data_IF_393191990333
#
_entry.id   IF_393191990333
#
_cell.length_a   1.000
_cell.length_b   1.000
_cell.length_c   1.000
_cell.angle_alpha   90.00
_cell.angle_beta   90.00
_cell.angle_gamma   90.00
#
_symmetry.space_group_name_H-M   'P 1'
#
loop_
_entity.id
_entity.type
_entity.pdbx_description
1 polymer ?
#
# COMPACT_ATOMS: atom_id res chain seq x y z
N UNK A 1 25.52 -6.83 -60.80
CA UNK A 1 25.81 -8.15 -60.71
C UNK A 1 26.73 -7.79 -59.41
N UNK A 2 26.63 -8.00 -57.97
CA UNK A 2 26.10 -9.38 -57.32
C UNK A 2 24.61 -8.61 -55.91
N UNK A 3 23.84 -9.28 -56.21
CA UNK A 3 22.77 -9.00 -55.08
C UNK A 3 22.88 -9.70 -53.64
N UNK A 4 22.93 -8.80 -52.81
CA UNK A 4 22.81 -9.79 -51.34
C UNK A 4 21.22 -9.37 -50.73
N UNK A 5 20.85 -10.12 -50.45
CA UNK A 5 19.37 -10.55 -49.95
C UNK A 5 19.21 -9.66 -48.29
N UNK A 6 17.99 -9.06 -48.95
CA UNK A 6 17.63 -9.02 -47.22
C UNK A 6 17.16 -10.28 -46.50
N UNK A 7 17.59 -10.28 -45.12
CA UNK A 7 16.68 -11.66 -44.78
C UNK A 7 16.07 -11.11 -43.44
N UNK A 8 14.86 -11.98 -43.67
CA UNK A 8 13.67 -11.52 -42.70
C UNK A 8 13.63 -11.43 -41.37
N UNK A 9 13.61 -10.47 -40.40
CA UNK A 9 13.52 -10.96 -38.68
C UNK A 9 12.28 -11.84 -38.03
N UNK A 10 12.62 -12.76 -38.27
CA UNK A 10 11.79 -14.02 -37.60
C UNK A 10 11.14 -13.37 -36.26
N UNK A 11 9.56 -12.99 -36.45
CA UNK A 11 8.84 -13.53 -35.15
C UNK A 11 8.59 -14.11 -34.49
N UNK A 12 9.24 -14.00 -32.84
CA UNK A 12 8.97 -15.05 -32.31
C UNK A 12 7.47 -14.86 -31.53
N UNK A 13 6.32 -14.96 -32.20
CA UNK A 13 5.24 -15.35 -31.71
C UNK A 13 5.18 -16.46 -30.65
N UNK A 14 5.27 -16.59 -29.57
CA UNK A 14 4.69 -17.42 -28.26
C UNK A 14 3.69 -17.25 -28.11
N UNK A 15 2.81 -18.48 -28.72
CA UNK A 15 1.51 -18.99 -28.93
C UNK A 15 0.97 -18.96 -26.86
N UNK A 16 0.13 -18.25 -26.75
CA UNK A 16 -0.82 -19.21 -25.52
C UNK A 16 -2.12 -18.48 -25.94
N UNK A 17 -2.20 -19.65 -26.10
CA UNK A 17 -3.79 -20.56 -26.66
C UNK A 17 -4.36 -21.51 -25.89
N UNK A 18 -5.18 -21.13 -24.93
CA UNK A 18 -6.43 -21.53 -24.44
C UNK A 18 -6.45 -22.42 -23.50
N UNK A 19 -7.02 -22.49 -22.23
CA UNK A 19 -8.11 -23.18 -21.96
C UNK A 19 -9.21 -21.94 -21.36
N UNK A 20 -10.27 -21.57 -21.76
CA UNK A 20 -11.54 -21.35 -20.99
C UNK A 20 -12.37 -22.07 -21.85
N UNK A 21 -13.06 -23.15 -20.87
CA UNK A 21 -13.85 -23.85 -21.21
C UNK A 21 -15.10 -23.84 -19.71
N UNK A 22 -16.07 -22.97 -20.67
CA UNK A 22 -17.27 -22.88 -19.81
C UNK A 22 -17.81 -24.33 -19.31
N UNK A 23 -18.61 -24.78 -18.00
CA UNK A 23 -19.71 -26.00 -17.75
C UNK A 23 -20.21 -25.19 -16.88
N UNK A 24 -21.03 -24.39 -17.36
CA UNK A 24 -22.63 -24.43 -17.18
C UNK A 24 -23.25 -26.12 -17.08
N UNK A 25 -23.97 -26.14 -15.82
CA UNK A 25 -25.06 -27.46 -15.78
C UNK A 25 -24.91 -28.51 -16.65
N UNK A 26 -25.38 -29.33 -15.24
CA UNK A 26 -25.63 -30.76 -15.57
C UNK A 26 -26.47 -30.99 -13.94
N UNK A 27 -27.95 -31.41 -14.28
CA UNK A 27 -28.36 -32.36 -13.74
C UNK A 27 -28.51 -32.73 -11.94
N UNK A 28 -29.50 -32.04 -11.06
CA UNK A 28 -29.80 -32.59 -10.10
C UNK A 28 -30.54 -34.01 -10.17
N UNK A 29 -30.03 -34.77 -9.48
CA UNK A 29 -30.78 -35.63 -8.18
C UNK A 29 -29.94 -36.40 -7.57
N UNK A 30 -29.91 -35.56 -6.09
CA UNK A 30 -29.06 -36.92 -5.27
C UNK A 30 -29.58 -36.22 -3.87
N UNK A 31 -30.77 -36.01 -3.62
CA UNK A 31 -31.77 -35.91 -2.22
C UNK A 31 -31.07 -38.18 -1.59
N UNK A 32 -30.98 -37.96 -0.71
CA UNK A 32 -31.23 -38.32 0.15
C UNK A 32 -29.75 -38.45 1.04
N UNK A 33 -29.81 -37.59 2.49
CA UNK A 33 -29.24 -37.99 3.64
C UNK A 33 -27.76 -37.97 3.87
N UNK A 34 -27.88 -35.99 4.02
CA UNK A 34 -27.06 -35.27 5.11
C UNK A 34 -27.70 -34.31 5.36
N UNK A 35 -28.21 -34.06 6.81
CA UNK A 35 -28.43 -32.92 7.11
C UNK A 35 -27.42 -31.93 6.96
N UNK A 36 -27.30 -30.99 5.84
CA UNK A 36 -26.80 -29.68 4.90
C UNK A 36 -26.60 -28.83 6.41
N UNK A 37 -25.90 -28.81 7.15
CA UNK A 37 -25.64 -27.35 8.23
C UNK A 37 -24.54 -26.81 7.03
N UNK A 38 -25.19 -26.08 5.83
CA UNK A 38 -24.62 -24.94 5.36
C UNK A 38 -24.08 -24.24 6.44
N UNK A 39 -22.44 -24.05 6.27
CA UNK A 39 -21.79 -22.87 7.30
C UNK A 39 -22.26 -21.58 7.16
N UNK A 40 -22.86 -21.07 8.15
CA UNK A 40 -23.59 -19.36 8.27
C UNK A 40 -22.51 -18.52 7.42
N UNK A 41 -22.85 -17.71 6.85
CA UNK A 41 -22.41 -17.26 5.62
C UNK A 41 -21.12 -15.79 6.73
N UNK A 42 -21.99 -15.79 7.78
CA UNK A 42 -21.33 -14.70 9.19
C UNK A 42 -22.18 -14.88 10.40
N UNK A 43 -21.30 -14.62 11.46
CA UNK A 43 -21.49 -15.00 12.49
C UNK A 43 -21.36 -13.47 13.26
N UNK A 44 -21.86 -12.81 14.40
CA UNK A 44 -21.42 -11.70 15.13
C UNK A 44 -21.40 -12.09 16.50
N UNK A 45 -20.43 -11.74 17.40
CA UNK A 45 -20.15 -11.45 18.77
C UNK A 45 -19.93 -10.60 19.17
N UNK A 46 -20.63 -9.93 20.16
CA UNK A 46 -20.08 -9.07 21.56
C UNK A 46 -19.14 -9.11 21.91
N UNK A 47 -18.39 -8.69 22.59
CA UNK A 47 -17.04 -8.50 23.14
C UNK A 47 -16.89 -7.90 24.38
N UNK A 48 -17.25 -7.81 25.22
CA UNK A 48 -16.84 -7.06 26.58
C UNK A 48 -16.08 -6.80 27.05
N UNK A 49 -14.51 -6.03 26.74
CA UNK A 49 -13.69 -6.34 27.73
C UNK A 49 -13.55 -5.45 28.87
N UNK A 50 -14.47 -4.67 28.86
CA UNK A 50 -14.70 -3.85 30.16
C UNK A 50 -14.70 -5.10 31.25
N UNK A 51 -15.29 -6.18 31.11
CA UNK A 51 -15.50 -6.84 32.29
C UNK A 51 -14.66 -8.54 32.33
N UNK A 52 -14.37 -8.54 31.09
CA UNK A 52 -12.71 -9.74 30.82
C UNK A 52 -12.16 -8.90 29.64
N UNK A 53 -10.57 -7.81 30.15
CA UNK A 53 -10.09 -7.73 29.40
C UNK A 53 -9.37 -8.99 28.18
N UNK A 54 -9.37 -9.84 28.47
CA UNK A 54 -9.01 -11.06 27.65
C UNK A 54 -9.88 -11.62 26.78
N UNK A 55 -11.18 -11.25 27.12
CA UNK A 55 -12.10 -11.57 25.84
C UNK A 55 -12.43 -11.91 24.68
N UNK A 56 -11.24 -10.61 23.83
CA UNK A 56 -10.95 -10.48 22.76
C UNK A 56 -10.42 -12.07 22.15
N UNK A 57 -8.96 -12.02 22.69
CA UNK A 57 -8.35 -13.38 23.29
C UNK A 57 -8.72 -14.48 22.75
N UNK A 58 -9.47 -14.51 24.21
CA UNK A 58 -10.45 -15.83 24.21
C UNK A 58 -11.25 -15.91 22.99
N UNK A 59 -11.86 -15.33 22.38
CA UNK A 59 -12.77 -15.48 21.08
C UNK A 59 -11.81 -15.90 20.03
N UNK A 60 -10.77 -15.05 20.30
CA UNK A 60 -10.03 -15.43 18.31
C UNK A 60 -9.77 -16.70 18.93
N UNK A 61 -9.34 -17.29 20.04
CA UNK A 61 -8.36 -18.78 19.87
C UNK A 61 -10.04 -20.14 19.57
N UNK A 62 -11.44 -19.46 19.37
CA UNK A 62 -12.24 -20.28 19.43
C UNK A 62 -12.08 -20.69 17.49
N UNK A 63 -12.82 -21.84 17.89
CA UNK A 63 -13.50 -22.41 16.05
C UNK A 63 -14.65 -22.05 16.08
N UNK A 64 -14.87 -21.48 15.17
CA UNK A 64 -16.33 -21.24 14.33
C UNK A 64 -16.81 -21.88 12.95
N UNK A 65 -17.86 -22.35 13.03
CA UNK A 65 -18.34 -23.15 11.74
C UNK A 65 -19.12 -22.05 11.07
N UNK A 66 -18.73 -20.93 10.99
CA UNK A 66 -18.83 -19.65 9.83
C UNK A 66 -17.53 -19.32 9.08
N UNK A 67 -18.31 -18.76 7.83
CA UNK A 67 -16.68 -18.27 7.04
C UNK A 67 -16.42 -16.96 7.06
N UNK A 68 -17.52 -16.28 7.95
CA UNK A 68 -16.95 -14.63 8.36
C UNK A 68 -17.23 -15.00 10.03
N UNK A 69 -16.45 -14.20 10.72
CA UNK A 69 -16.92 -13.70 12.17
C UNK A 69 -16.69 -12.46 12.20
N UNK A 70 -17.17 -11.85 12.92
CA UNK A 70 -17.09 -10.02 13.16
C UNK A 70 -17.34 -10.65 14.92
N UNK A 71 -16.31 -9.86 15.25
CA UNK A 71 -15.82 -9.17 16.66
C UNK A 71 -16.71 -7.61 17.18
N UNK A 72 -17.47 -7.69 17.54
CA UNK A 72 -17.94 -6.00 18.17
C UNK A 72 -17.53 -6.15 19.28
N UNK A 73 -16.48 -5.27 19.67
CA UNK A 73 -15.39 -5.01 20.87
C UNK A 73 -15.95 -3.64 21.26
N UNK A 74 -15.66 -3.58 22.92
CA UNK A 74 -16.28 -2.71 23.89
C UNK A 74 -15.01 -2.61 24.96
N UNK A 75 -14.84 -1.79 25.43
CA UNK A 75 -13.56 -1.32 26.65
C UNK A 75 -12.43 -1.49 25.93
N UNK A 76 -11.46 -1.60 26.90
CA UNK A 76 -10.06 -2.23 26.62
C UNK A 76 -9.80 -3.31 26.44
N UNK A 77 -9.13 -3.90 25.59
CA UNK A 77 -8.92 -5.56 25.12
C UNK A 77 -7.72 -5.01 24.97
N UNK A 78 -7.06 -6.23 25.62
CA UNK A 78 -5.73 -6.80 26.14
C UNK A 78 -5.17 -7.73 25.12
N UNK A 79 -3.92 -6.76 24.37
CA UNK A 79 -3.09 -7.02 23.33
C UNK A 79 -1.71 -8.04 24.17
N UNK A 80 -0.75 -8.55 23.14
CA UNK A 80 -1.18 -8.74 21.57
C UNK A 80 -2.27 -9.66 21.38
N UNK A 81 -2.72 -9.51 20.35
CA UNK A 81 -3.52 -10.61 19.83
C UNK A 81 -2.90 -11.41 18.51
N UNK A 82 -3.06 -12.34 17.85
CA UNK A 82 -2.58 -12.93 16.47
C UNK A 82 -3.97 -14.07 16.35
N UNK A 83 -4.11 -13.62 14.96
CA UNK A 83 -4.92 -14.08 13.83
C UNK A 83 -4.35 -14.84 12.82
N UNK A 84 -5.01 -16.11 12.70
CA UNK A 84 -4.25 -17.07 12.07
C UNK A 84 -5.91 -17.27 11.30
N UNK A 85 -6.83 -17.14 11.07
CA UNK A 85 -7.76 -17.42 10.49
C UNK A 85 -8.81 -16.70 9.85
N UNK A 86 -8.71 -16.87 8.72
CA UNK A 86 -9.58 -15.86 7.25
C UNK A 86 -10.63 -15.42 7.71
N UNK A 87 -11.12 -14.24 7.30
CA UNK A 87 -12.73 -14.14 7.75
C UNK A 87 -12.77 -13.49 9.29
N UNK A 88 -12.13 -12.94 9.39
CA UNK A 88 -12.13 -12.22 10.67
C UNK A 88 -12.38 -10.90 10.74
N UNK A 89 -13.09 -9.90 10.91
CA UNK A 89 -13.93 -8.74 11.19
C UNK A 89 -13.35 -8.19 13.09
N UNK A 90 -12.72 -7.51 13.17
CA UNK A 90 -13.33 -6.47 14.35
C UNK A 90 -13.07 -5.54 14.31
N UNK A 91 -14.25 -4.80 15.25
CA UNK A 91 -15.17 -3.62 14.97
C UNK A 91 -15.05 -2.94 16.14
N UNK A 92 -15.20 -1.94 16.53
CA UNK A 92 -15.86 -1.12 17.76
C UNK A 92 -17.53 -1.14 17.94
N UNK A 93 -17.93 -1.12 18.87
CA UNK A 93 -19.05 -0.94 19.06
C UNK A 93 -19.45 0.66 19.24
N UNK A 94 -20.28 0.99 17.65
CA UNK A 94 -20.78 2.31 17.93
C UNK A 94 -21.38 2.99 19.47
N UNK A 95 -22.07 2.35 20.04
CA UNK A 95 -22.36 2.99 21.13
C UNK A 95 -21.65 2.81 22.68
N UNK A 96 -20.24 2.27 22.85
CA UNK A 96 -19.16 2.30 23.48
C UNK A 96 -17.92 2.58 22.78
N UNK A 97 -16.86 2.94 23.82
CA UNK A 97 -15.87 2.92 22.80
C UNK A 97 -15.04 1.54 23.25
N UNK A 98 -14.34 1.02 22.36
CA UNK A 98 -13.36 -0.09 21.87
C UNK A 98 -12.01 0.10 21.82
N UNK A 99 -11.05 -0.69 22.51
CA UNK A 99 -9.74 -0.40 22.13
C UNK A 99 -9.15 -1.58 22.51
N UNK A 100 -7.54 -1.55 21.62
CA UNK A 100 -6.61 -2.46 22.08
C UNK A 100 -5.56 -2.53 22.75
N UNK A 101 -4.85 -2.52 23.99
CA UNK A 101 -3.82 -1.99 24.80
C UNK A 101 -3.08 -3.31 24.85
N UNK A 102 -1.79 -2.94 24.16
CA UNK A 102 -0.50 -3.66 24.90
C UNK A 102 0.48 -2.96 26.42
N UNK A 103 0.39 -3.86 27.38
CA UNK A 103 1.05 -2.90 28.55
C UNK A 103 2.70 -2.94 28.43
N UNK A 104 3.39 -2.27 28.69
CA UNK A 104 4.68 -2.24 29.13
C UNK A 104 5.28 -3.40 29.48
N UNK A 105 4.79 -4.25 30.25
CA UNK A 105 5.61 -5.71 30.52
C UNK A 105 5.79 -6.80 29.11
N UNK A 106 4.81 -6.62 28.15
CA UNK A 106 4.71 -6.87 27.15
C UNK A 106 5.30 -6.16 25.79
N UNK A 107 6.25 -5.19 26.29
CA UNK A 107 7.33 -4.75 25.63
C UNK A 107 7.76 -5.25 24.28
N UNK A 108 8.15 -6.46 24.90
CA UNK A 108 9.36 -7.60 23.98
C UNK A 108 8.53 -8.19 22.39
N UNK A 109 7.05 -7.67 22.64
CA UNK A 109 6.35 -8.12 21.30
C UNK A 109 6.30 -7.32 20.17
N UNK A 110 6.45 -8.03 18.93
CA UNK A 110 7.05 -6.94 18.28
C UNK A 110 5.85 -6.19 17.53
N UNK A 111 4.37 -6.80 17.61
CA UNK A 111 3.26 -6.02 16.86
C UNK A 111 2.41 -6.56 18.10
N UNK A 112 1.32 -5.28 18.14
CA UNK A 112 0.44 -5.28 19.00
C UNK A 112 -1.20 -6.81 18.53
N UNK A 113 -1.00 -6.81 17.20
CA UNK A 113 -1.73 -7.04 16.08
C UNK A 113 -1.10 -7.74 15.03
N UNK A 114 -1.20 -9.09 15.46
CA UNK A 114 -0.34 -9.89 14.43
C UNK A 114 -1.18 -10.81 13.20
N UNK A 115 -1.05 -10.88 12.10
CA UNK A 115 -2.06 -11.37 11.46
C UNK A 115 -1.10 -11.92 10.24
N UNK A 116 -1.23 -13.25 10.46
CA UNK A 116 -0.51 -14.03 8.97
C UNK A 116 -1.28 -14.99 8.68
N UNK A 117 -1.47 -15.45 7.44
CA UNK A 117 -2.23 -16.28 6.65
C UNK A 117 -3.46 -16.41 6.58
N UNK A 118 -3.92 -15.16 6.64
CA UNK A 118 -5.50 -15.17 6.60
C UNK A 118 -6.06 -13.64 6.49
N UNK A 119 -7.07 -13.26 6.53
CA UNK A 119 -8.14 -12.11 5.83
C UNK A 119 -8.76 -11.57 6.79
N UNK A 120 -8.33 -10.62 7.10
CA UNK A 120 -8.71 -9.57 8.40
C UNK A 120 -9.07 -8.31 8.10
N UNK A 121 -10.22 -7.93 8.61
CA UNK A 121 -10.59 -6.14 8.77
C UNK A 121 -10.67 -6.09 10.16
N UNK A 122 -10.03 -4.75 10.30
CA UNK A 122 -9.63 -3.92 10.99
C UNK A 122 -11.20 -2.51 11.27
N UNK A 123 -11.69 -2.06 12.15
CA UNK A 123 -12.63 -0.86 11.63
C UNK A 123 -13.05 -0.32 12.70
N UNK A 124 -12.42 0.91 13.19
CA UNK A 124 -12.84 2.40 14.09
C UNK A 124 -12.86 2.14 15.90
N UNK A 125 -11.39 1.44 15.85
CA UNK A 125 -11.04 1.61 17.18
C UNK A 125 -9.51 1.57 16.82
N UNK A 126 -9.14 2.56 18.42
CA UNK A 126 -7.73 2.69 18.87
C UNK A 126 -7.13 1.09 19.36
N UNK A 127 -5.83 1.52 18.90
CA UNK A 127 -4.26 0.59 19.58
C UNK A 127 -3.54 1.36 20.61
N UNK A 128 -3.32 1.14 21.52
CA UNK A 128 -2.91 1.51 22.31
C UNK A 128 -1.31 0.95 22.33
N UNK A 129 -0.14 1.19 22.35
CA UNK A 129 0.89 0.34 22.45
C UNK A 129 2.57 0.91 22.99
N UNK A 130 3.38 0.36 23.73
CA UNK A 130 4.36 1.01 24.47
C UNK A 130 5.37 0.99 23.35
N UNK A 131 5.98 2.23 23.19
CA UNK A 131 7.27 2.48 22.27
C UNK A 131 7.80 1.29 21.73
N UNK A 132 8.43 1.38 20.47
CA UNK A 132 8.65 0.33 19.66
C UNK A 132 8.10 -0.98 19.79
N UNK A 133 6.79 -0.88 19.74
CA UNK A 133 5.85 -2.06 19.35
C UNK A 133 4.83 -1.41 17.87
N UNK A 134 4.75 -2.32 16.93
CA UNK A 134 3.90 -1.78 15.89
C UNK A 134 2.36 -2.21 16.37
N UNK A 135 1.35 -1.33 15.87
CA UNK A 135 0.27 -1.25 15.79
C UNK A 135 -0.14 -2.79 15.11
N UNK A 136 -0.04 -2.40 14.18
CA UNK A 136 -0.19 -3.74 13.07
C UNK A 136 0.61 -4.69 12.24
N UNK A 137 0.97 -6.27 12.27
CA UNK A 137 1.61 -6.54 11.24
C UNK A 137 1.00 -7.81 10.58
N UNK A 138 0.91 -7.57 8.85
CA UNK A 138 0.70 -8.55 8.23
C UNK A 138 1.29 -9.34 7.56
N UNK A 139 1.14 -10.85 7.22
CA UNK A 139 2.66 -11.25 6.86
C UNK A 139 2.03 -12.44 6.70
N UNK A 140 2.65 -13.10 5.89
CA UNK A 140 2.80 -14.69 5.47
C UNK A 140 1.73 -15.30 4.56
N UNK A 141 1.47 -14.23 3.41
CA UNK A 141 0.30 -14.21 3.00
C UNK A 141 -0.99 -13.78 3.21
N UNK A 142 -1.19 -12.55 4.15
CA UNK A 142 -2.13 -11.98 4.60
C UNK A 142 -2.60 -10.76 3.67
N UNK A 143 -4.45 -10.79 4.20
CA UNK A 143 -4.68 -9.81 3.57
C UNK A 143 -5.33 -8.75 4.60
N UNK A 144 -5.08 -7.61 4.98
CA UNK A 144 -5.65 -7.02 6.00
C UNK A 144 -6.51 -5.57 5.26
N UNK A 145 -7.46 -5.88 5.76
CA UNK A 145 -8.14 -3.89 5.77
C UNK A 145 -8.70 -3.19 7.20
N UNK A 146 -7.40 -1.95 6.59
CA UNK A 146 -7.74 -0.82 7.79
C UNK A 146 -8.88 0.28 7.75
N UNK A 147 -9.65 0.35 8.11
CA UNK A 147 -10.74 1.36 8.14
C UNK A 147 -11.06 2.49 9.23
N UNK A 148 -10.66 3.59 9.84
CA UNK A 148 -10.38 4.67 10.65
C UNK A 148 -9.82 3.78 12.18
N UNK A 149 -8.50 3.22 11.76
CA UNK A 149 -7.76 2.30 13.21
C UNK A 149 -7.07 3.33 13.64
N UNK A 150 -6.83 4.01 14.88
CA UNK A 150 -5.72 4.92 15.33
C UNK A 150 -4.96 4.11 16.35
N UNK A 151 -3.26 4.95 16.45
CA UNK A 151 -2.45 4.01 17.19
C UNK A 151 -1.99 5.12 17.42
N UNK A 152 -1.09 4.86 19.26
CA UNK A 152 0.16 5.94 19.37
C UNK A 152 1.16 5.24 19.08
N UNK A 153 1.09 4.30 18.79
CA UNK A 153 2.77 3.37 18.27
C UNK A 153 3.98 4.50 17.73
N UNK A 154 4.68 4.11 18.26
CA UNK A 154 6.18 5.15 17.80
C UNK A 154 7.23 4.58 17.94
N UNK A 155 8.39 5.10 17.69
CA UNK A 155 9.70 4.31 17.72
C UNK A 155 10.43 4.60 19.30
N UNK A 156 10.98 3.40 19.59
CA UNK A 156 11.16 3.59 20.65
C UNK A 156 13.30 4.46 20.97
N UNK A 157 13.54 4.63 19.53
CA UNK A 157 14.61 5.28 19.85
C UNK A 157 14.77 6.03 18.35
N UNK A 158 15.71 6.88 17.77
CA UNK A 158 15.82 7.53 16.84
C UNK A 158 16.02 7.00 15.45
N UNK A 159 15.28 5.79 14.89
CA UNK A 159 15.01 4.55 14.28
C UNK A 159 14.15 4.50 13.52
N UNK A 160 13.92 4.67 11.92
CA UNK A 160 12.36 4.26 10.96
C UNK A 160 11.95 3.56 12.02
N UNK A 161 10.65 3.96 11.81
CA UNK A 161 9.57 3.12 12.74
C UNK A 161 8.39 3.08 11.83
N UNK A 162 7.82 1.77 12.00
CA UNK A 162 5.97 1.83 11.00
C UNK A 162 5.17 1.18 11.87
N UNK A 163 4.09 2.08 12.15
CA UNK A 163 3.04 1.44 12.59
C UNK A 163 2.25 0.30 12.94
N UNK A 164 2.25 0.81 11.15
CA UNK A 164 1.32 -0.42 10.26
C UNK A 164 2.66 -1.30 9.49
N UNK A 165 2.57 -2.36 9.29
CA UNK A 165 3.21 -2.96 8.38
C UNK A 165 2.58 -4.70 7.51
N UNK A 166 3.12 -4.48 6.28
CA UNK A 166 2.87 -5.01 5.12
C UNK A 166 4.17 -5.94 4.55
N UNK A 167 3.74 -7.00 4.74
CA UNK A 167 4.97 -8.07 4.32
C UNK A 167 4.99 -9.38 4.00
N UNK A 168 6.01 -9.86 3.15
CA UNK A 168 6.24 -11.36 3.06
C UNK A 168 4.90 -12.01 2.12
N UNK A 169 4.79 -10.79 1.28
CA UNK A 169 3.27 -11.45 -0.08
C UNK A 169 2.28 -10.77 0.60
N UNK A 170 2.04 -10.39 1.64
CA UNK A 170 0.69 -9.76 2.09
C UNK A 170 0.45 -8.19 0.85
N UNK A 171 -1.37 -8.10 1.95
CA UNK A 171 -2.10 -7.27 0.97
C UNK A 171 -2.84 -6.10 1.41
N UNK A 172 -2.24 -5.05 1.61
CA UNK A 172 -3.53 -4.21 2.83
C UNK A 172 -4.08 -3.24 1.77
N UNK A 173 -5.77 -2.83 2.20
CA UNK A 173 -6.94 -1.71 1.88
C UNK A 173 -6.90 -0.82 3.14
N UNK A 174 -6.39 0.27 3.15
CA UNK A 174 -6.60 1.52 3.92
C UNK A 174 -7.61 2.48 3.15
N UNK A 175 -8.18 2.90 4.56
CA UNK A 175 -8.94 4.03 4.30
C UNK A 175 -9.21 4.58 5.57
N UNK A 176 -9.44 5.82 5.55
CA UNK A 176 -10.08 6.77 6.50
C UNK A 176 -8.46 7.16 7.53
N UNK A 177 -7.45 6.72 7.36
CA UNK A 177 -6.19 7.07 8.22
C UNK A 177 -5.68 8.22 8.57
N UNK A 178 -5.13 8.79 10.00
CA UNK A 178 -4.93 10.22 9.61
C UNK A 178 -3.04 9.82 10.85
N UNK A 179 -2.16 10.88 9.89
CA UNK A 179 -0.67 11.06 10.12
C UNK A 179 0.25 9.92 10.63
N UNK A 180 -0.70 8.40 10.42
CA UNK A 180 0.22 7.08 10.48
C UNK A 180 1.09 7.05 9.50
N UNK A 181 2.23 5.70 9.76
CA UNK A 181 3.30 5.50 9.05
C UNK A 181 3.20 3.85 8.61
N UNK A 182 3.17 3.88 7.52
CA UNK A 182 3.20 2.58 6.59
C UNK A 182 4.35 1.74 6.26
N UNK A 183 4.78 0.99 6.24
CA UNK A 183 6.09 -0.12 5.75
C UNK A 183 5.31 -1.13 4.55
N UNK A 184 5.56 -1.06 3.84
CA UNK A 184 5.67 -1.96 3.02
C UNK A 184 6.70 -3.21 2.59
N UNK A 185 6.84 -4.12 2.55
CA UNK A 185 8.04 -4.51 2.45
C UNK A 185 8.13 -6.09 1.41
N UNK A 186 8.74 -7.08 0.84
CA UNK A 186 8.70 -8.67 0.80
C UNK A 186 8.26 -8.37 -0.24
N UNK A 187 7.71 -7.81 -1.19
CA UNK A 187 6.67 -8.60 -2.51
C UNK A 187 5.21 -8.45 -1.97
N UNK A 188 5.19 -7.40 -1.02
CA UNK A 188 3.85 -6.78 -0.75
C UNK A 188 3.13 -5.99 -1.32
N UNK A 189 1.83 -5.60 -1.02
CA UNK A 189 1.04 -4.45 -2.08
C UNK A 189 0.23 -3.80 -0.61
N UNK A 190 0.03 -2.46 -1.14
CA UNK A 190 -1.09 -1.58 -0.08
C UNK A 190 -1.77 -1.00 -0.88
N UNK A 191 -2.97 -0.55 -0.98
CA UNK A 191 -4.06 0.23 -1.66
C UNK A 191 -4.35 1.15 -1.10
N UNK A 192 -4.10 2.47 -0.95
CA UNK A 192 -4.81 3.76 0.39
C UNK A 192 -6.05 3.98 -0.63
N UNK A 193 -7.12 3.57 -0.57
CA UNK A 193 -8.41 3.59 -0.92
C UNK A 193 -9.03 5.13 -0.88
N UNK A 194 -9.10 5.60 0.54
CA UNK A 194 -9.59 6.89 0.54
C UNK A 194 -9.64 7.69 1.97
N UNK A 195 -9.67 8.54 2.02
CA UNK A 195 -9.33 9.16 2.89
C UNK A 195 -8.40 9.57 3.81
N UNK A 196 -7.43 8.97 3.07
CA UNK A 196 -5.91 8.81 4.10
C UNK A 196 -5.20 10.28 4.27
N UNK A 197 -4.83 10.67 5.35
CA UNK A 197 -4.41 12.44 5.24
C UNK A 197 -3.05 12.19 5.86
N UNK A 198 -1.87 13.29 6.05
CA UNK A 198 -0.65 12.98 6.90
C UNK A 198 0.00 11.33 6.46
N UNK A 199 -0.40 10.73 5.74
CA UNK A 199 0.19 9.68 5.86
C UNK A 199 1.58 9.51 5.41
N UNK A 200 2.80 8.83 5.90
CA UNK A 200 4.32 8.45 5.80
C UNK A 200 4.12 6.99 5.26
N UNK A 201 4.47 7.24 4.11
CA UNK A 201 4.47 5.50 3.00
C UNK A 201 6.07 4.90 3.08
N UNK A 202 6.49 3.85 3.31
CA UNK A 202 7.69 3.56 2.39
C UNK A 202 7.66 2.06 2.12
N UNK A 203 8.29 1.72 0.61
CA UNK A 203 8.25 0.87 0.10
C UNK A 203 9.62 0.13 -0.78
N UNK A 204 9.58 -0.75 -0.55
CA UNK A 204 10.88 -1.75 -0.41
C UNK A 204 10.54 -3.06 -1.00
N UNK A 205 12.06 -3.52 -1.02
CA UNK A 205 11.97 -4.73 -2.06
C UNK A 205 10.98 -6.03 -2.56
N UNK A 206 10.59 -4.98 -4.29
CA UNK A 206 9.77 -5.52 -5.33
C UNK A 206 8.10 -5.03 -4.43
N UNK A 207 8.19 -4.41 -3.53
CA UNK A 207 6.42 -4.03 -3.28
C UNK A 207 6.16 -2.96 -3.80
N UNK A 208 4.87 -3.12 -4.13
CA UNK A 208 4.24 -1.58 -4.37
C UNK A 208 2.98 -1.46 -3.49
N UNK A 209 2.74 0.02 -3.39
CA UNK A 209 1.93 1.12 -2.87
C UNK A 209 1.08 1.72 -4.03
N UNK A 210 -0.22 1.86 -3.91
CA UNK A 210 -1.06 2.48 -4.85
C UNK A 210 -2.29 2.98 -4.27
N UNK A 211 -2.53 4.88 -3.95
CA UNK A 211 -3.56 5.98 -3.97
C UNK A 211 -4.28 5.91 -5.63
N UNK A 212 -5.77 5.90 -4.82
CA UNK A 212 -6.49 5.37 -5.82
C UNK A 212 -8.16 6.78 -5.72
N UNK A 213 -7.31 7.80 -5.00
CA UNK A 213 -8.44 9.05 -4.48
C UNK A 213 -7.38 10.24 -3.98
N UNK A 214 -8.56 11.24 -4.03
CA UNK A 214 -7.58 12.12 -3.33
C UNK A 214 -7.32 12.23 -1.78
N UNK A 215 -6.04 11.25 -1.82
CA UNK A 215 -5.29 11.11 -0.37
C UNK A 215 -3.69 12.44 -0.18
N UNK A 216 -3.89 12.34 1.15
CA UNK A 216 -2.15 13.17 1.09
C UNK A 216 -1.69 12.66 2.18
N UNK A 217 -0.36 12.41 1.38
CA UNK A 217 0.82 11.57 1.84
C UNK A 217 1.88 12.95 2.17
N UNK A 218 2.30 12.67 3.69
CA UNK A 218 3.16 13.92 4.15
C UNK A 218 4.45 13.39 3.55
N UNK A 219 4.58 11.74 3.37
CA UNK A 219 6.18 11.21 2.31
C UNK A 219 5.93 10.06 1.69
N UNK A 220 6.19 10.21 0.78
CA UNK A 220 6.45 8.95 -0.19
C UNK A 220 7.70 8.46 -0.32
N UNK A 221 8.38 7.40 0.41
CA UNK A 221 9.82 6.79 0.10
C UNK A 221 9.75 5.53 -0.90
N UNK A 222 10.49 5.21 -1.79
CA UNK A 222 10.44 3.92 -2.57
C UNK A 222 11.80 3.64 -3.15
N UNK A 223 12.52 2.56 -2.69
CA UNK A 223 13.26 2.03 -2.90
C UNK A 223 13.24 0.62 -3.05
N UNK A 224 14.38 -0.40 -3.52
CA UNK A 224 14.88 -1.76 -3.83
C UNK A 224 13.71 -2.15 -4.40
N UNK A 225 13.51 -1.63 -5.78
CA UNK A 225 12.64 -2.38 -6.79
C UNK A 225 11.35 -1.50 -6.15
N UNK A 226 10.61 -1.07 -5.18
CA UNK A 226 9.61 -1.00 -4.83
C UNK A 226 9.41 -0.15 -6.34
N UNK A 227 7.64 0.08 -6.72
CA UNK A 227 6.88 0.89 -6.91
C UNK A 227 6.09 1.45 -5.94
N UNK A 228 5.42 3.04 -6.45
CA UNK A 228 4.68 3.88 -5.76
C UNK A 228 3.71 4.76 -6.75
N UNK A 229 2.29 4.12 -7.01
CA UNK A 229 1.47 5.04 -7.97
C UNK A 229 0.63 5.77 -7.23
N UNK A 230 0.63 7.67 -7.57
CA UNK A 230 -0.30 8.21 -6.97
C UNK A 230 -1.21 8.44 -7.93
N UNK A 231 -2.53 8.41 -8.02
CA UNK A 231 -3.54 8.30 -8.98
C UNK A 231 -4.83 9.17 -8.37
N UNK A 232 -5.33 9.99 -9.32
CA UNK A 232 -6.88 10.36 -8.78
C UNK A 232 -6.86 11.53 -7.79
N UNK A 233 -6.14 13.09 -8.02
CA UNK A 233 -5.64 13.92 -7.35
C UNK A 233 -4.88 13.91 -6.09
N UNK A 234 -4.30 12.80 -5.87
CA UNK A 234 -3.20 12.84 -4.70
C UNK A 234 -2.00 13.61 -4.99
N UNK A 235 -2.10 13.44 -3.48
CA UNK A 235 -1.14 14.68 -2.65
C UNK A 235 -0.12 14.16 -2.19
N UNK A 236 1.36 14.46 -2.62
CA UNK A 236 2.63 14.01 -2.07
C UNK A 236 3.34 15.58 -1.78
N UNK A 237 3.73 15.35 -0.13
CA UNK A 237 4.37 16.78 0.17
C UNK A 237 6.19 16.49 -0.31
N UNK A 238 6.40 15.46 -0.04
CA UNK A 238 7.66 14.61 -0.35
C UNK A 238 7.87 13.50 -0.96
N UNK A 239 8.22 13.58 -2.12
CA UNK A 239 8.55 11.82 -2.82
C UNK A 239 9.67 11.79 -3.11
N UNK A 240 10.23 10.63 -2.16
CA UNK A 240 11.74 10.67 -2.63
C UNK A 240 12.00 9.11 -3.26
N UNK A 241 12.60 9.52 -4.38
CA UNK A 241 12.94 7.41 -5.38
C UNK A 241 14.52 7.38 -5.05
N UNK A 242 14.50 6.41 -4.90
CA UNK A 242 16.18 5.35 -4.42
C UNK A 242 16.30 4.37 -4.80
N UNK A 243 17.62 4.37 -5.30
CA UNK A 243 18.24 2.65 -5.44
C UNK A 243 17.58 1.97 -7.20
N UNK A 244 16.67 1.62 -7.29
CA UNK A 244 15.91 1.23 -8.43
C UNK A 244 14.27 1.14 -8.16
N UNK A 245 13.96 2.29 -7.05
CA UNK A 245 12.58 2.45 -6.58
C UNK A 245 11.99 3.17 -8.11
N UNK A 246 10.64 3.19 -8.39
CA UNK A 246 9.90 3.83 -9.62
C UNK A 246 8.72 4.75 -8.76
N UNK A 247 8.50 5.86 -9.44
CA UNK A 247 7.39 6.13 -8.80
C UNK A 247 6.23 7.02 -9.64
N UNK A 248 5.45 7.25 -9.56
CA UNK A 248 4.49 7.70 -10.82
C UNK A 248 3.29 8.65 -10.23
N UNK A 249 2.84 9.72 -10.67
CA UNK A 249 1.58 10.94 -10.42
C UNK A 249 0.89 10.49 -11.84
N UNK A 250 -0.51 10.88 -10.93
CA UNK A 250 -1.86 10.59 -12.38
C UNK A 250 -3.19 11.08 -12.28
N UNK A 251 -3.47 11.22 -13.12
CA UNK A 251 -4.66 11.95 -13.01
C UNK A 251 -4.98 13.30 -11.90
N UNK A 252 -4.21 14.45 -11.90
CA UNK A 252 -4.25 16.19 -11.61
C UNK A 252 -3.43 15.34 -10.24
N UNK A 253 -3.23 14.32 -9.98
CA UNK A 253 -2.19 14.30 -8.32
C UNK A 253 -0.91 15.10 -8.54
N UNK A 254 -0.26 15.15 -7.35
CA UNK A 254 0.70 16.36 -7.24
C UNK A 254 1.66 15.93 -6.34
N UNK A 255 3.24 16.58 -6.82
CA UNK A 255 4.15 16.43 -5.70
C UNK A 255 4.59 17.83 -5.46
N UNK A 256 4.87 17.99 -4.21
CA UNK A 256 5.23 19.38 -3.59
C UNK A 256 7.10 19.19 -3.75
N UNK A 257 7.71 18.12 -2.92
CA UNK A 257 9.13 18.17 -3.50
C UNK A 257 9.33 16.82 -4.00
N UNK A 258 10.67 16.48 -4.88
CA UNK A 258 10.87 15.46 -5.69
C UNK A 258 12.32 15.24 -5.16
N UNK A 259 12.70 14.59 -4.28
CA UNK A 259 14.41 13.22 -4.50
C UNK A 259 14.49 12.18 -5.23
N UNK A 260 15.63 12.58 -5.91
CA UNK A 260 15.87 11.36 -6.29
C UNK A 260 17.27 10.86 -6.54
N UNK A 261 17.57 9.61 -6.45
CA UNK A 261 19.18 8.66 -5.99
C UNK A 261 19.05 7.61 -6.75
N UNK A 262 20.54 7.15 -7.60
CA UNK A 262 20.54 6.04 -7.63
C UNK A 262 20.11 5.59 -9.48
N UNK A 263 19.65 4.42 -9.98
CA UNK A 263 19.04 4.55 -11.16
C UNK A 263 17.24 4.82 -11.16
N UNK A 264 16.46 5.24 -10.72
CA UNK A 264 15.41 5.24 -10.28
C UNK A 264 14.42 6.08 -11.45
N UNK A 265 13.01 5.62 -11.16
CA UNK A 265 12.42 6.61 -12.42
C UNK A 265 11.43 7.18 -11.51
N UNK A 266 10.81 8.62 -12.09
CA UNK A 266 9.77 9.01 -11.97
C UNK A 266 9.01 9.66 -12.97
N UNK A 267 7.65 9.59 -12.88
CA UNK A 267 6.73 10.25 -13.71
C UNK A 267 5.89 10.42 -13.79
N UNK A 268 5.24 11.78 -14.12
CA UNK A 268 4.01 12.51 -14.04
C UNK A 268 2.95 12.95 -15.40
N UNK A 269 1.89 12.68 -15.31
CA UNK A 269 1.53 12.32 -16.32
C UNK A 269 -0.75 13.09 -16.41
N UNK A 270 -0.79 13.40 -17.36
CA UNK A 270 -2.67 13.67 -17.38
C UNK A 270 -2.64 14.69 -16.20
N UNK A 271 -2.29 16.17 -16.66
CA UNK A 271 -2.44 17.10 -16.16
C UNK A 271 -1.55 17.40 -14.43
N UNK A 272 -0.87 16.38 -14.08
CA UNK A 272 -0.27 16.28 -13.20
C UNK A 272 0.79 17.18 -13.05
N UNK A 273 0.95 17.58 -11.48
CA UNK A 273 1.78 18.95 -11.04
C UNK A 273 2.94 18.75 -10.55
N UNK A 274 3.91 19.12 -10.36
CA UNK A 274 5.27 18.82 -9.50
C UNK A 274 5.98 20.26 -9.81
N UNK A 275 6.23 20.61 -7.97
CA UNK A 275 6.58 22.07 -7.74
C UNK A 275 7.78 21.97 -7.73
N UNK A 276 8.67 21.25 -7.06
CA UNK A 276 10.00 21.09 -6.33
C UNK A 276 9.88 21.84 -4.99
N UNK A 277 11.31 21.75 -4.27
CA UNK A 277 12.47 22.11 -4.98
C UNK A 277 12.59 20.44 -5.74
N UNK A 278 13.98 20.18 -6.51
CA UNK A 278 14.24 18.97 -6.92
C UNK A 278 15.65 18.50 -6.68
N UNK A 279 16.30 17.57 -6.20
CA UNK A 279 16.99 17.01 -5.71
C UNK A 279 17.60 15.66 -6.29
N UNK A 280 18.30 15.54 -7.23
CA UNK A 280 18.38 14.55 -8.26
C UNK A 280 20.20 13.81 -8.62
N UNK A 281 20.07 12.94 -7.90
CA UNK A 281 21.56 12.47 -7.43
C UNK A 281 21.81 10.88 -8.65
N UNK A 282 22.88 10.44 -8.77
CA UNK A 282 23.34 9.32 -9.84
C UNK A 282 22.60 9.43 -11.09
N UNK A 283 21.65 8.19 -11.69
CA UNK A 283 21.01 8.07 -13.34
C UNK A 283 19.85 8.10 -12.89
N UNK A 284 19.12 9.34 -13.48
CA UNK A 284 17.84 9.14 -13.06
C UNK A 284 16.78 9.19 -14.07
N UNK A 285 15.58 8.49 -14.47
CA UNK A 285 14.76 9.01 -15.58
C UNK A 285 13.42 9.71 -14.92
N UNK A 286 13.33 11.65 -15.00
CA UNK A 286 12.23 11.59 -14.99
C UNK A 286 11.74 12.38 -16.52
N UNK A 287 10.17 11.92 -16.42
CA UNK A 287 9.15 11.98 -17.38
C UNK A 287 8.08 13.12 -16.87
N UNK A 288 8.09 13.95 -17.76
CA UNK A 288 6.37 14.36 -17.46
C UNK A 288 5.69 14.19 -19.24
N UNK A 289 4.09 14.44 -19.17
CA UNK A 289 3.19 14.08 -20.33
C UNK A 289 1.60 14.31 -19.52
N UNK A 290 1.71 15.83 -20.63
CA UNK A 290 0.49 16.51 -20.48
C UNK A 290 0.69 17.07 -18.91
N UNK A 291 1.51 17.34 -18.44
CA UNK A 291 1.67 17.86 -16.87
C UNK A 291 2.83 19.11 -16.94
N UNK A 292 2.89 19.59 -15.40
CA UNK A 292 3.68 20.53 -15.30
C UNK A 292 4.65 20.27 -14.52
N UNK A 293 5.64 21.17 -14.98
CA UNK A 293 6.68 21.30 -13.42
C UNK A 293 6.95 22.84 -13.32
N UNK A 294 7.13 23.07 -12.23
CA UNK A 294 7.10 24.28 -11.38
C UNK A 294 9.08 24.14 -10.78
N UNK A 295 9.29 25.80 -10.48
CA UNK A 295 10.49 25.96 -10.09
C UNK A 295 12.21 25.24 -10.33
N UNK A 296 11.83 24.30 -11.97
CA UNK A 296 12.92 23.62 -12.27
C UNK A 296 13.95 24.53 -12.71
N UNK A 297 15.06 22.93 -12.48
CA UNK A 297 16.39 24.03 -12.43
C UNK A 297 16.97 23.11 -13.72
N UNK A 298 18.04 23.30 -14.30
CA UNK A 298 18.64 22.95 -15.49
C UNK A 298 19.56 21.90 -15.09
N UNK A 299 19.37 20.71 -14.95
CA UNK A 299 20.62 19.87 -14.46
C UNK A 299 21.86 19.33 -15.30
N UNK A 300 22.97 18.99 -15.24
CA UNK A 300 23.71 18.97 -16.33
C UNK A 300 24.02 17.56 -15.61
N UNK A 301 23.49 16.43 -16.10
CA UNK A 301 23.07 14.17 -15.86
C UNK A 301 23.45 13.92 -17.05
N UNK A 302 24.53 14.08 -17.37
CA UNK A 302 24.86 13.19 -18.66
C UNK A 302 24.03 11.76 -18.80
N UNK A 303 24.15 10.91 -17.94
CA UNK A 303 23.36 9.38 -17.50
C UNK A 303 22.03 9.96 -17.16
N UNK A 304 21.34 10.76 -17.34
CA UNK A 304 19.90 10.91 -16.81
C UNK A 304 18.93 10.88 -18.03
N UNK A 305 18.09 10.52 -18.39
CA UNK A 305 16.89 11.27 -19.08
C UNK A 305 15.77 11.87 -18.65
N UNK A 306 16.00 13.16 -19.16
CA UNK A 306 14.88 14.29 -18.44
C UNK A 306 14.19 14.23 -19.67
N UNK A 307 12.76 14.20 -19.92
CA UNK A 307 12.35 14.38 -21.07
C UNK A 307 10.61 14.93 -20.55
N UNK A 308 9.79 15.35 -21.87
CA UNK A 308 8.61 15.41 -21.35
C UNK A 308 7.51 15.32 -22.92
N UNK A 309 6.85 15.27 -22.92
CA UNK A 309 5.52 15.49 -24.21
C UNK A 309 4.48 16.35 -23.87
N UNK A 310 4.18 17.35 -24.19
CA UNK A 310 2.78 17.87 -23.97
C UNK A 310 2.78 18.88 -22.94
N UNK A 311 4.83 18.65 -22.34
CA UNK A 311 4.44 19.28 -20.96
C UNK A 311 4.95 21.20 -20.83
N UNK A 312 4.21 21.46 -19.83
CA UNK A 312 4.68 22.54 -19.25
C UNK A 312 5.55 22.97 -18.29
N UNK A 313 6.72 23.87 -18.68
CA UNK A 313 8.03 24.06 -17.23
C UNK A 313 8.15 24.97 -17.32
N UNK A 314 8.51 25.67 -16.16
CA UNK A 314 8.27 27.03 -15.59
C UNK A 314 7.27 28.20 -16.18
N UNK A 315 5.71 27.52 -16.64
CA UNK A 315 4.85 28.51 -17.35
C UNK A 315 5.19 28.26 -18.99
N UNK A 316 6.26 27.60 -19.37
CA UNK A 316 6.34 27.48 -21.17
C UNK A 316 5.86 25.94 -21.13
N UNK A 317 5.47 26.10 -22.59
CA UNK A 317 4.70 25.02 -23.19
C UNK A 317 5.85 24.52 -23.98
N UNK A 318 5.97 22.78 -23.80
CA UNK A 318 6.63 21.91 -24.44
C UNK A 318 5.71 21.14 -25.17
N UNK A 319 5.87 20.65 -26.63
CA UNK A 319 5.32 19.58 -27.00
C UNK A 319 5.86 18.44 -27.43
N UNK A 320 7.61 18.95 -27.28
CA UNK A 320 8.45 17.92 -27.23
C UNK A 320 9.54 18.51 -26.11
N UNK A 321 9.86 17.80 -25.47
CA UNK A 321 10.90 18.37 -24.75
C UNK A 321 12.38 17.78 -23.93
N UNK A 322 13.66 17.67 -24.29
CA UNK A 322 14.15 16.68 -24.11
C UNK A 322 15.64 17.15 -23.42
N UNK A 323 16.27 16.92 -22.47
CA UNK A 323 17.75 17.56 -21.84
C UNK A 323 18.83 17.22 -22.17
N UNK A 324 19.11 16.11 -23.04
CA UNK A 324 19.85 15.11 -23.13
C UNK A 324 21.30 16.09 -23.54
N UNK A 325 22.66 16.24 -22.37
CA UNK A 325 23.56 17.10 -22.51
C UNK A 325 23.47 18.89 -22.98
N UNK A 326 22.67 19.28 -22.79
CA UNK A 326 22.74 21.02 -22.55
C UNK A 326 23.54 21.45 -21.78
N UNK A 327 25.12 21.71 -21.54
CA UNK A 327 25.62 22.53 -21.29
C UNK A 327 25.81 23.38 -22.42
N UNK A 328 25.75 24.64 -22.41
CA UNK A 328 26.08 25.55 -23.80
C UNK A 328 25.17 26.98 -23.11
N UNK A 329 24.42 27.35 -22.20
CA UNK A 329 24.62 28.90 -22.08
C UNK A 329 25.32 29.00 -20.25
#
# INVERSE_FOLDING_TARGET
MKSIRLAPLGVVATCLCSTVSVAHEATKIADDQHTSHWPLKQITKEIRCTDNPHALRNALNKTYQSQNVRFVISGECRGPIKIQRSGIEIINDSGLSGSLRVRAKDKGVGSAILIESSSVKLDNFNIDVPNGVVAVEAKANATLTLNHVTTNAKAAEQTPFYQFVVTDNSTAYLSELSGNTVGIYNSSYANFIEDCDQIKVDVYDTSAGYSKSENHFRSVQVAGNGYFLADDESHINLLMVWSKGAAEINNESSVGELQMGGQSLFAAYKSSTISGPYSLWGNVVFELEHSKAYNWKAVTKPNSIIAGHNATVNGVFYPDWQWTGQDSK
#
